data_IF_399444485382
#
_entry.id   IF_399444485382
#
_cell.length_a   1.000
_cell.length_b   1.000
_cell.length_c   1.000
_cell.angle_alpha   90.00
_cell.angle_beta   90.00
_cell.angle_gamma   90.00
#
_symmetry.space_group_name_H-M   'P 1'
#
loop_
_entity.id
_entity.type
_entity.pdbx_description
1 polymer ?
#
# COMPACT_ATOMS: atom_id res chain seq x y z
N UNK A 1 -27.65 -26.06 -31.73
CA UNK A 1 -27.92 -28.02 -31.90
C UNK A 1 -25.86 -28.24 -31.79
N UNK A 2 -25.54 -28.31 -30.28
CA UNK A 2 -24.45 -29.48 -30.29
C UNK A 2 -24.77 -29.98 -29.23
N UNK A 3 -25.22 -31.50 -29.12
CA UNK A 3 -25.54 -32.29 -28.15
C UNK A 3 -24.25 -32.52 -27.29
N UNK A 4 -24.23 -32.68 -26.14
CA UNK A 4 -23.04 -33.17 -25.11
C UNK A 4 -24.04 -34.33 -24.40
N UNK A 5 -23.00 -35.30 -24.96
CA UNK A 5 -22.99 -36.40 -24.31
C UNK A 5 -21.84 -37.49 -24.00
N UNK A 6 -21.46 -37.87 -23.19
CA UNK A 6 -20.57 -39.27 -22.33
C UNK A 6 -20.33 -38.52 -21.33
N UNK A 7 -20.15 -39.67 -20.46
CA UNK A 7 -20.85 -41.11 -20.47
C UNK A 7 -20.28 -41.26 -19.13
N UNK A 8 -21.03 -42.66 -18.24
CA UNK A 8 -21.11 -43.01 -16.89
C UNK A 8 -19.84 -44.10 -17.29
N UNK A 9 -19.30 -44.47 -16.30
CA UNK A 9 -19.42 -45.49 -15.08
C UNK A 9 -18.13 -45.44 -14.07
N UNK A 10 -18.65 -45.69 -12.79
CA UNK A 10 -17.42 -45.94 -11.73
C UNK A 10 -17.20 -47.55 -11.61
N UNK A 11 -15.77 -47.75 -11.00
CA UNK A 11 -15.13 -49.00 -11.06
C UNK A 11 -14.43 -48.96 -9.68
N UNK A 12 -14.45 -49.67 -8.45
CA UNK A 12 -13.50 -50.20 -7.54
C UNK A 12 -12.79 -50.33 -6.81
N UNK A 13 -12.15 -50.26 -5.99
CA UNK A 13 -11.49 -50.87 -4.82
C UNK A 13 -9.67 -51.29 -5.08
N UNK A 14 -8.90 -50.87 -4.47
CA UNK A 14 -8.01 -51.76 -4.29
C UNK A 14 -7.40 -50.79 -3.43
N UNK A 15 -6.86 -51.75 -1.56
CA UNK A 15 -6.82 -51.21 -0.66
C UNK A 15 -4.96 -50.35 -0.04
N UNK A 16 -4.61 -50.58 0.84
CA UNK A 16 -3.00 -50.43 1.29
C UNK A 16 -2.89 -49.18 2.44
N UNK A 17 -2.77 -49.98 3.59
CA UNK A 17 -1.76 -49.49 4.78
C UNK A 17 -1.61 -47.98 5.19
N UNK A 18 -1.80 -47.46 6.18
CA UNK A 18 -1.28 -46.18 7.03
C UNK A 18 -0.14 -45.81 6.62
N UNK A 19 -0.43 -44.36 6.32
CA UNK A 19 1.05 -43.73 6.34
C UNK A 19 1.06 -43.09 7.64
N UNK A 20 1.80 -42.77 8.55
CA UNK A 20 2.24 -42.30 9.85
C UNK A 20 1.91 -40.34 9.81
N UNK A 21 1.19 -40.43 10.90
CA UNK A 21 1.11 -38.96 11.17
C UNK A 21 2.17 -37.68 10.96
N UNK A 22 2.30 -36.98 10.07
CA UNK A 22 3.42 -36.15 9.87
C UNK A 22 3.03 -34.64 10.50
N UNK A 23 4.07 -34.52 11.94
CA UNK A 23 3.89 -33.75 13.07
C UNK A 23 3.05 -32.29 12.41
N UNK A 24 2.23 -31.54 13.11
CA UNK A 24 1.52 -30.32 12.59
C UNK A 24 2.96 -29.47 13.65
N UNK A 25 3.45 -28.66 12.92
CA UNK A 25 4.78 -27.88 13.30
C UNK A 25 3.66 -26.41 12.91
N UNK A 26 3.39 -26.25 14.03
CA UNK A 26 2.66 -24.81 14.55
C UNK A 26 3.79 -23.78 14.07
N UNK A 27 3.05 -22.82 13.66
CA UNK A 27 4.49 -21.36 13.30
C UNK A 27 4.82 -21.10 14.15
N UNK A 28 5.71 -20.81 14.93
CA UNK A 28 6.63 -20.15 15.95
C UNK A 28 6.43 -18.60 15.32
N UNK A 29 5.27 -17.98 16.50
CA UNK A 29 5.62 -16.41 16.71
C UNK A 29 6.83 -15.96 17.47
N UNK A 30 7.73 -15.72 16.54
CA UNK A 30 8.75 -15.05 17.06
C UNK A 30 8.87 -13.95 18.03
N UNK A 31 9.20 -13.84 19.33
CA UNK A 31 9.10 -12.73 19.81
C UNK A 31 9.75 -11.51 19.13
N UNK A 32 9.42 -10.78 18.84
CA UNK A 32 10.37 -8.83 18.67
C UNK A 32 10.63 -9.01 19.91
N UNK A 33 12.28 -8.57 19.78
CA UNK A 33 13.36 -8.43 20.88
C UNK A 33 12.69 -7.60 21.66
N UNK A 34 13.07 -7.48 23.31
CA UNK A 34 12.15 -6.72 24.49
C UNK A 34 13.67 -5.46 24.03
N UNK A 35 14.49 -5.37 23.31
CA UNK A 35 14.91 -4.07 23.12
C UNK A 35 14.36 -3.25 21.86
N UNK A 36 13.26 -3.89 21.09
CA UNK A 36 12.76 -3.13 20.09
C UNK A 36 11.25 -2.73 20.67
N UNK A 37 10.94 -3.14 21.56
CA UNK A 37 9.65 -2.94 22.64
C UNK A 37 10.05 -1.93 23.16
N UNK A 38 11.17 -1.10 23.69
CA UNK A 38 11.65 -0.25 24.90
C UNK A 38 11.84 0.77 23.49
N UNK A 39 12.34 0.83 22.94
CA UNK A 39 12.65 2.33 21.42
C UNK A 39 11.69 2.82 21.25
N UNK A 40 9.64 2.07 21.25
CA UNK A 40 8.93 2.53 20.62
C UNK A 40 7.92 2.99 21.74
N UNK A 41 8.13 2.86 23.09
CA UNK A 41 7.98 3.17 24.71
C UNK A 41 7.13 4.48 24.39
N UNK A 42 8.08 5.43 23.77
CA UNK A 42 7.89 6.74 24.13
C UNK A 42 7.17 7.66 22.65
N UNK A 43 7.41 6.72 21.61
CA UNK A 43 6.76 7.53 20.03
C UNK A 43 5.08 7.08 20.51
N UNK A 44 4.71 8.77 20.29
CA UNK A 44 3.02 8.76 20.55
C UNK A 44 2.85 9.38 21.81
N UNK A 45 3.84 9.15 22.78
CA UNK A 45 3.35 10.09 24.10
C UNK A 45 3.24 11.94 24.14
N UNK A 46 3.53 12.32 22.93
CA UNK A 46 3.01 13.52 22.34
C UNK A 46 2.43 13.93 21.40
N UNK A 47 1.12 12.67 20.86
CA UNK A 47 0.28 12.50 19.94
C UNK A 47 -0.41 13.88 19.90
N UNK A 48 0.29 14.73 18.94
CA UNK A 48 -0.91 15.95 18.80
C UNK A 48 -2.35 15.75 17.75
N UNK A 49 -1.70 14.45 16.99
CA UNK A 49 -3.49 13.70 16.38
C UNK A 49 -2.88 12.51 16.26
N UNK A 50 -3.51 11.32 15.89
CA UNK A 50 -3.57 10.73 15.16
C UNK A 50 -2.58 10.59 14.50
N UNK A 51 -1.95 9.22 14.09
CA UNK A 51 -0.62 8.37 13.09
C UNK A 51 -1.30 9.06 12.03
N UNK A 52 -2.48 8.51 11.38
CA UNK A 52 -3.26 8.83 10.22
C UNK A 52 -3.21 9.99 9.90
N UNK A 53 -3.27 11.30 10.69
CA UNK A 53 -4.07 12.49 10.62
C UNK A 53 -2.10 12.78 10.00
N UNK A 54 -1.18 12.46 10.75
CA UNK A 54 -0.30 12.93 10.74
C UNK A 54 0.66 12.60 9.55
N UNK A 55 0.13 11.23 8.98
CA UNK A 55 0.73 11.01 7.65
C UNK A 55 0.15 11.11 6.37
N UNK A 56 -1.26 11.87 6.38
CA UNK A 56 -2.12 12.75 5.25
C UNK A 56 -1.11 13.76 5.83
N UNK A 57 -0.73 14.60 6.64
CA UNK A 57 -0.43 15.93 6.54
C UNK A 57 1.04 16.09 6.07
N UNK A 58 1.51 15.05 6.46
CA UNK A 58 3.27 14.84 6.03
C UNK A 58 3.24 14.39 4.24
N UNK A 59 2.32 13.54 4.21
CA UNK A 59 2.55 13.61 2.78
C UNK A 59 1.91 14.57 1.96
N UNK A 60 1.28 15.55 2.51
CA UNK A 60 0.54 16.39 1.44
C UNK A 60 1.50 17.60 1.97
N UNK A 61 2.58 17.64 2.60
CA UNK A 61 3.64 18.83 2.82
C UNK A 61 4.81 18.22 1.56
N UNK A 62 4.74 16.88 1.69
CA UNK A 62 6.19 16.48 0.63
C UNK A 62 5.69 16.43 -0.42
N UNK A 63 4.12 16.60 -1.37
CA UNK A 63 3.94 16.43 -2.17
C UNK A 63 3.70 17.96 -2.93
N UNK A 64 3.37 19.19 -1.85
CA UNK A 64 3.23 20.42 -1.75
C UNK A 64 4.53 21.17 -2.28
N UNK A 65 5.57 20.42 -1.81
CA UNK A 65 7.44 20.47 -2.12
C UNK A 65 7.65 20.21 -3.05
N UNK A 66 7.35 18.93 -4.24
CA UNK A 66 7.31 18.36 -5.05
C UNK A 66 6.93 19.27 -6.23
N UNK A 67 5.70 19.16 -6.30
CA UNK A 67 4.79 20.42 -7.28
C UNK A 67 5.49 21.49 -7.68
N UNK A 68 6.35 22.32 -6.77
CA UNK A 68 6.73 23.72 -6.73
C UNK A 68 7.98 23.42 -7.66
N UNK A 69 8.90 22.26 -7.49
CA UNK A 69 9.92 22.11 -7.87
C UNK A 69 9.70 21.57 -9.36
N UNK A 70 8.84 21.01 -9.56
CA UNK A 70 8.22 20.88 -11.35
C UNK A 70 8.45 21.91 -12.39
N UNK A 71 7.76 23.14 -11.91
CA UNK A 71 7.96 23.92 -12.65
C UNK A 71 9.78 24.32 -12.99
N UNK A 72 10.38 23.87 -12.11
CA UNK A 72 12.60 24.55 -12.04
C UNK A 72 12.77 23.49 -13.05
N UNK A 73 12.31 22.41 -12.63
CA UNK A 73 12.46 20.93 -13.45
C UNK A 73 12.13 21.21 -15.10
N UNK A 74 10.73 21.74 -14.94
CA UNK A 74 10.45 22.02 -16.76
C UNK A 74 11.51 22.89 -17.76
N UNK A 75 11.56 24.38 -16.62
CA UNK A 75 12.68 25.19 -17.04
C UNK A 75 13.61 24.54 -17.56
N UNK A 76 14.13 23.81 -16.65
CA UNK A 76 15.67 23.39 -16.40
C UNK A 76 15.92 22.65 -17.83
N UNK A 77 14.71 21.82 -18.45
CA UNK A 77 14.28 21.23 -19.31
C UNK A 77 14.03 21.68 -20.82
N UNK A 78 14.08 22.94 -20.84
CA UNK A 78 13.50 23.60 -22.13
C UNK A 78 14.32 23.11 -23.46
N UNK A 79 15.44 23.03 -23.14
CA UNK A 79 16.13 22.09 -24.19
C UNK A 79 15.96 20.88 -24.78
N UNK A 80 15.44 20.13 -23.83
CA UNK A 80 15.25 18.68 -24.46
C UNK A 80 13.17 18.01 -24.61
N UNK A 81 12.57 18.29 -25.37
CA UNK A 81 11.44 18.53 -25.55
C UNK A 81 10.72 16.83 -24.50
N UNK A 82 11.42 15.83 -25.13
CA UNK A 82 11.06 14.75 -23.96
C UNK A 82 11.18 14.73 -22.64
N UNK A 83 12.41 15.22 -22.38
CA UNK A 83 12.69 15.57 -20.99
C UNK A 83 11.97 16.61 -19.83
N UNK A 84 11.77 17.42 -20.81
CA UNK A 84 10.12 18.49 -20.63
C UNK A 84 9.17 17.89 -19.94
N UNK A 85 8.76 17.21 -21.44
CA UNK A 85 7.55 16.38 -21.10
C UNK A 85 7.31 15.56 -20.33
N UNK A 86 8.33 14.53 -20.01
CA UNK A 86 8.10 13.85 -18.89
C UNK A 86 7.63 14.94 -17.28
N UNK A 87 8.53 15.56 -17.50
CA UNK A 87 8.36 16.47 -15.81
C UNK A 87 7.20 17.47 -15.70
N UNK A 88 6.08 17.97 -17.17
CA UNK A 88 5.11 18.09 -17.14
C UNK A 88 3.62 17.03 -16.98
N UNK A 89 4.10 15.70 -17.36
CA UNK A 89 4.02 14.62 -17.22
C UNK A 89 3.56 14.31 -15.35
N UNK A 90 4.43 14.50 -15.21
CA UNK A 90 5.25 14.29 -13.24
C UNK A 90 4.22 15.07 -12.78
N UNK A 91 4.29 16.37 -13.10
CA UNK A 91 3.53 17.53 -12.30
C UNK A 91 2.33 17.20 -12.44
N UNK A 92 1.57 17.06 -13.73
CA UNK A 92 0.17 16.41 -13.67
C UNK A 92 -0.47 15.38 -12.77
N UNK A 93 0.03 14.27 -12.87
CA UNK A 93 -0.14 13.41 -11.79
C UNK A 93 0.17 13.72 -10.65
N UNK A 94 1.32 14.67 -9.86
CA UNK A 94 1.29 15.14 -8.66
C UNK A 94 0.04 15.92 -8.55
N UNK A 95 -0.62 17.10 -9.32
CA UNK A 95 -2.22 17.47 -8.94
C UNK A 95 -2.86 16.67 -8.71
N UNK A 96 -2.83 15.59 -9.19
CA UNK A 96 -3.90 14.64 -9.01
C UNK A 96 -3.94 14.27 -8.05
N UNK A 97 -2.61 13.90 -7.46
CA UNK A 97 -2.35 13.11 -5.89
C UNK A 97 -2.97 13.89 -4.77
N UNK A 98 -2.71 15.38 -5.08
CA UNK A 98 -2.50 16.66 -4.02
C UNK A 98 -4.50 16.58 -3.81
N UNK A 99 -4.61 16.58 -4.52
CA UNK A 99 -6.40 16.54 -4.86
C UNK A 99 -6.83 15.71 -3.75
N UNK A 100 -6.64 14.40 -4.55
CA UNK A 100 -7.15 13.54 -4.04
C UNK A 100 -6.95 13.24 -2.76
N UNK A 101 -5.52 13.62 -2.16
CA UNK A 101 -5.18 13.68 -0.86
C UNK A 101 -5.84 14.43 -0.01
N UNK A 102 -6.05 15.80 -0.23
CA UNK A 102 -6.66 16.87 -0.08
C UNK A 102 -8.42 16.48 0.54
N UNK A 103 -8.94 15.86 -0.44
CA UNK A 103 -10.31 14.88 -0.71
C UNK A 103 -10.84 14.07 0.76
N UNK A 104 -9.23 13.39 1.06
CA UNK A 104 -9.24 12.56 2.29
C UNK A 104 -9.29 13.06 3.27
N UNK A 105 -8.35 14.23 3.80
CA UNK A 105 -8.13 15.27 4.57
C UNK A 105 -9.30 15.15 4.90
N UNK A 106 -10.40 16.08 4.09
CA UNK A 106 -11.79 16.61 4.27
C UNK A 106 -12.47 15.57 4.42
N UNK A 107 -12.51 14.11 4.03
CA UNK A 107 -13.46 13.32 4.69
C UNK A 107 -13.36 13.15 5.90
N UNK A 108 -11.55 12.85 6.65
CA UNK A 108 -11.03 12.82 8.22
C UNK A 108 -11.70 13.82 9.10
N UNK A 109 -11.68 14.59 8.57
CA UNK A 109 -11.96 16.43 9.43
C UNK A 109 -14.05 16.22 9.24
N UNK A 110 -14.66 15.46 8.20
CA UNK A 110 -16.36 15.22 8.35
C UNK A 110 -16.37 14.40 9.48
N UNK A 111 -15.63 13.13 9.10
CA UNK A 111 -15.81 11.83 10.33
C UNK A 111 -15.11 12.32 11.59
N UNK A 112 -14.65 13.51 11.94
CA UNK A 112 -14.50 14.13 13.18
C UNK A 112 -13.07 12.68 13.68
N UNK A 113 -12.55 12.31 12.82
CA UNK A 113 -11.21 11.50 13.06
C UNK A 113 -9.94 12.49 12.41
N UNK A 114 -10.33 13.67 12.34
CA UNK A 114 -9.14 14.74 12.63
C UNK A 114 -8.87 15.63 13.54
#
# INVERSE_FOLDING_TARGET
MVTVLHGRIPLSHAGGLPVHASGHASPETRPMSLAAEREFTHIGETSGCSDHDHDLIHELSRRLDALWRYDQYIANAEWREDLRQFWMDAKAVEKQGIQRLRELIAQEVRNGCF
#
